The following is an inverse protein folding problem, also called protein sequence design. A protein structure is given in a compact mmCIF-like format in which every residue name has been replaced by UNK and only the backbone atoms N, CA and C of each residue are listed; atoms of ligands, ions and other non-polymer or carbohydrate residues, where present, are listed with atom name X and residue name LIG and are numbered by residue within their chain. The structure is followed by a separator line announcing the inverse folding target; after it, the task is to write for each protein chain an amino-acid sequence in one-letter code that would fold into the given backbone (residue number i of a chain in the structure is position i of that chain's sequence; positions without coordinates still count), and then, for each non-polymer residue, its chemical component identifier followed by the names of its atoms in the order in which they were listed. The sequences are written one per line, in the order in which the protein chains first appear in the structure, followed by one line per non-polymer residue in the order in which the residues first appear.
data_IF_093553100995
#
_entry.id   IF_093553100995
#
_cell.length_a   1.000
_cell.length_b   1.000
_cell.length_c   1.000
_cell.angle_alpha   90.00
_cell.angle_beta   90.00
_cell.angle_gamma   90.00
#
_symmetry.space_group_name_H-M   'P 1'
#
loop_
_entity.id
_entity.type
_entity.pdbx_description
1 polymer ?
#
# COMPACT_ATOMS: atom_id res chain seq x y z
N UNK A 1 8.12 -17.85 -19.48
CA UNK A 1 8.25 -16.43 -19.15
C UNK A 1 8.38 -16.85 -17.81
N UNK A 2 9.28 -16.24 -16.77
CA UNK A 2 9.10 -16.89 -15.06
C UNK A 2 9.60 -15.13 -14.74
N UNK A 3 8.95 -14.48 -14.40
CA UNK A 3 9.25 -13.23 -13.68
C UNK A 3 9.52 -12.90 -12.19
N UNK A 4 10.57 -12.40 -11.84
CA UNK A 4 10.51 -12.66 -10.40
C UNK A 4 10.71 -11.16 -9.83
N UNK A 5 9.50 -10.18 -10.24
CA UNK A 5 9.61 -8.60 -9.66
C UNK A 5 8.62 -8.20 -9.88
N UNK A 6 8.15 -7.06 -9.20
CA UNK A 6 6.98 -6.49 -9.45
C UNK A 6 7.31 -4.84 -9.61
N UNK A 7 6.32 -3.97 -10.73
CA UNK A 7 6.60 -2.67 -11.28
C UNK A 7 5.83 -1.93 -10.29
N UNK A 8 6.01 -0.99 -9.86
CA UNK A 8 5.43 0.32 -8.48
C UNK A 8 5.42 1.59 -9.85
N UNK A 9 4.01 2.22 -9.42
CA UNK A 9 3.84 3.32 -10.01
C UNK A 9 3.16 4.17 -8.91
N UNK A 10 3.43 5.52 -8.84
CA UNK A 10 2.77 6.71 -8.03
C UNK A 10 1.31 7.32 -8.30
N UNK A 11 1.54 6.97 -9.66
CA UNK A 11 0.40 8.47 -10.11
C UNK A 11 -1.07 8.03 -9.36
N UNK A 12 -1.89 6.82 -9.20
CA UNK A 12 -2.85 6.85 -8.45
C UNK A 12 -2.78 7.24 -7.43
N UNK A 13 -1.70 7.01 -5.92
CA UNK A 13 -1.70 7.35 -4.81
C UNK A 13 -1.23 9.14 -4.63
N UNK A 14 -0.91 9.57 -5.58
CA UNK A 14 -0.51 11.06 -5.82
C UNK A 14 -1.73 11.93 -6.28
N UNK A 15 -2.39 11.17 -7.20
CA UNK A 15 -4.02 11.81 -7.21
C UNK A 15 -4.93 12.15 -6.03
N UNK A 16 -4.49 11.34 -5.16
CA UNK A 16 -5.42 10.60 -4.08
C UNK A 16 -4.84 11.78 -3.15
N UNK A 17 -3.78 12.41 -2.96
CA UNK A 17 -3.34 13.86 -2.01
C UNK A 17 -2.14 13.26 -1.40
N UNK A 18 -1.37 11.68 -1.74
CA UNK A 18 -0.27 11.41 -1.11
C UNK A 18 1.26 11.96 -1.15
N UNK A 19 1.77 12.38 -0.37
CA UNK A 19 3.03 13.03 -0.71
C UNK A 19 4.02 12.18 -0.58
N UNK A 20 5.46 12.68 -0.48
CA UNK A 20 6.69 12.03 -0.57
C UNK A 20 6.73 11.62 1.06
N UNK A 21 6.87 11.84 2.34
CA UNK A 21 6.77 11.79 3.38
C UNK A 21 5.68 10.21 3.07
N UNK A 22 4.26 10.03 2.77
CA UNK A 22 3.41 8.61 2.86
C UNK A 22 4.30 7.81 2.19
N UNK A 23 5.13 8.15 0.98
CA UNK A 23 5.95 6.98 0.32
C UNK A 23 6.67 5.72 1.29
N UNK A 24 7.46 6.78 2.10
CA UNK A 24 7.73 5.71 3.40
C UNK A 24 7.01 4.23 3.95
N UNK A 25 6.09 4.90 4.35
CA UNK A 25 4.89 4.40 4.58
C UNK A 25 4.05 2.93 4.06
N UNK A 26 3.76 3.65 3.02
CA UNK A 26 3.45 2.71 2.03
C UNK A 26 4.86 1.26 1.72
N UNK A 27 6.20 2.03 1.41
CA UNK A 27 7.07 0.82 1.16
C UNK A 27 7.60 -0.10 2.68
N UNK A 28 7.07 0.59 3.89
CA UNK A 28 6.95 -0.14 4.85
C UNK A 28 6.00 -1.58 4.94
N UNK A 29 4.95 -1.55 4.32
CA UNK A 29 3.26 -2.16 4.33
C UNK A 29 3.42 -2.76 2.93
N UNK A 30 4.29 -2.45 2.43
CA UNK A 30 4.75 -3.50 0.95
C UNK A 30 5.45 -4.49 1.81
N UNK A 31 6.58 -4.25 2.39
CA UNK A 31 7.86 -5.28 2.70
C UNK A 31 6.83 -5.83 4.16
N UNK A 32 6.11 -5.19 4.87
CA UNK A 32 5.51 -6.48 5.78
C UNK A 32 4.45 -7.39 5.04
N UNK A 33 4.06 -7.28 4.14
CA UNK A 33 3.48 -7.75 2.88
C UNK A 33 4.33 -9.06 2.17
N UNK A 34 5.35 -8.82 1.79
CA UNK A 34 6.32 -9.34 1.28
C UNK A 34 7.42 -10.45 2.31
N UNK A 35 7.71 -9.85 3.20
CA UNK A 35 8.80 -10.63 4.39
C UNK A 35 7.64 -11.96 5.20
N UNK A 36 6.22 -11.50 4.84
CA UNK A 36 5.15 -12.39 6.10
C UNK A 36 4.24 -12.70 4.76
N UNK A 37 3.98 -13.17 3.50
CA UNK A 37 3.60 -13.72 2.44
C UNK A 37 2.51 -14.86 2.77
N UNK A 38 3.28 -15.45 3.58
CA UNK A 38 2.45 -16.88 3.92
C UNK A 38 1.63 -16.81 5.37
N UNK A 39 1.73 -15.67 5.78
CA UNK A 39 0.96 -15.58 7.30
C UNK A 39 -0.36 -14.49 6.87
N UNK A 40 -1.63 -15.19 7.06
CA UNK A 40 -2.53 -15.01 6.46
C UNK A 40 -3.48 -13.69 7.46
N UNK A 41 -2.74 -13.89 8.72
CA UNK A 41 -3.36 -12.64 9.62
C UNK A 41 -2.62 -11.78 10.09
N UNK A 42 -1.06 -11.42 9.39
CA UNK A 42 -0.55 -10.73 9.29
C UNK A 42 -1.01 -9.33 8.25
N UNK A 43 -1.28 -10.52 6.95
CA UNK A 43 -2.11 -9.56 5.44
C UNK A 43 -3.52 -9.12 5.85
N UNK A 44 -3.86 -9.77 6.56
CA UNK A 44 -5.59 -8.94 6.86
C UNK A 44 -5.58 -7.63 7.88
N UNK A 45 -4.14 -7.97 8.57
CA UNK A 45 -3.89 -6.50 9.69
C UNK A 45 -2.88 -5.52 8.46
N UNK A 46 -2.35 -5.59 7.63
CA UNK A 46 -1.50 -4.83 6.83
C UNK A 46 -2.86 -4.56 6.05
N UNK A 47 -3.98 -5.05 5.81
CA UNK A 47 -5.21 -4.63 4.99
C UNK A 47 -6.02 -3.37 5.69
N UNK A 48 -5.95 -4.25 7.11
CA UNK A 48 -7.18 -3.20 7.88
C UNK A 48 -6.34 -1.87 8.12
N UNK A 49 -5.20 -1.66 8.20
CA UNK A 49 -3.85 -0.24 8.16
C UNK A 49 -3.95 0.51 7.22
N UNK A 50 -4.23 -0.09 5.99
CA UNK A 50 -4.12 0.38 4.91
C UNK A 50 -5.57 0.68 4.69
N UNK A 51 -6.72 0.27 4.90
CA UNK A 51 -8.16 1.07 4.38
C UNK A 51 -8.34 1.91 5.76
N UNK A 52 -7.57 1.83 7.04
CA UNK A 52 -7.85 2.75 8.13
C UNK A 52 -7.57 4.18 8.01
N UNK A 53 -6.39 3.90 7.23
CA UNK A 53 -5.30 5.38 6.60
C UNK A 53 -6.03 5.94 5.86
N UNK A 54 -6.29 5.05 4.49
CA UNK A 54 -7.06 5.75 3.15
C UNK A 54 -8.04 6.31 3.42
N UNK A 55 -8.58 6.35 4.33
CA UNK A 55 -10.31 7.28 4.72
C UNK A 55 -10.01 8.75 4.36
N UNK A 56 -8.82 8.67 4.93
CA UNK A 56 -8.35 10.16 5.12
C UNK A 56 -7.82 10.72 3.49
N UNK A 57 -8.20 10.17 2.31
CA UNK A 57 -7.76 10.42 1.11
C UNK A 57 -8.59 9.41 0.12
N UNK A 58 -9.94 10.55 0.48
CA UNK A 58 -10.92 9.42 -0.52
C UNK A 58 -10.65 10.00 -2.02
N UNK A 59 -10.82 9.09 -3.02
CA UNK A 59 -10.69 8.91 -4.67
C UNK A 59 -11.23 9.65 -5.20
N UNK A 60 -12.86 10.19 -4.72
CA UNK A 60 -13.68 10.75 -4.93
C UNK A 60 -14.53 11.83 -4.26
N UNK A 61 -14.92 12.79 -4.37
CA UNK A 61 -15.41 13.60 -3.50
C UNK A 61 -16.67 13.91 -3.97
N UNK A 62 -17.86 13.67 -3.78
CA UNK A 62 -19.38 14.09 -4.42
C UNK A 62 -19.57 14.78 -4.29
#
# INVERSE_FOLDING_TARGET
FVTSGIRIGSAAVTTRGLVETDMVRIVELIDEALMHHADASRLTGVRHQVNEWLQAYPLFQA
#
